data_IF_247266171137
#
_entry.id   IF_247266171137
#
_cell.length_a   1.000
_cell.length_b   1.000
_cell.length_c   1.000
_cell.angle_alpha   90.00
_cell.angle_beta   90.00
_cell.angle_gamma   90.00
#
_symmetry.space_group_name_H-M   'P 1'
#
loop_
_entity.id
_entity.type
_entity.pdbx_description
1 polymer ?
#
# COMPACT_ATOMS: atom_id res chain seq x y z
N UNK A 1 -35.66 1.47 -8.82
CA UNK A 1 -34.16 2.04 -8.77
C UNK A 1 -33.81 1.44 -10.08
N UNK A 2 -33.85 2.62 -10.91
CA UNK A 2 -33.23 1.33 -12.30
C UNK A 2 -31.97 1.18 -12.25
N UNK A 3 -31.16 0.03 -12.39
CA UNK A 3 -29.86 -0.89 -12.25
C UNK A 3 -29.08 0.01 -13.86
N UNK A 4 -28.83 1.15 -12.76
CA UNK A 4 -27.39 2.12 -13.62
C UNK A 4 -26.52 1.09 -14.29
N UNK A 5 -26.35 0.66 -15.30
CA UNK A 5 -25.12 0.13 -15.97
C UNK A 5 -24.54 0.32 -15.27
N UNK A 6 -23.28 0.26 -15.33
CA UNK A 6 -21.56 0.17 -15.24
C UNK A 6 -21.21 0.23 -16.44
N UNK A 7 -20.24 1.74 -16.88
CA UNK A 7 -20.12 1.65 -18.63
C UNK A 7 -18.81 0.66 -18.38
N UNK A 8 -18.80 -0.17 -19.40
CA UNK A 8 -17.98 -1.25 -19.48
C UNK A 8 -16.91 -0.89 -20.65
N UNK A 9 -15.32 -0.97 -19.83
CA UNK A 9 -14.75 -0.48 -21.13
C UNK A 9 -13.27 -1.52 -21.44
N UNK A 10 -12.91 -1.68 -22.89
CA UNK A 10 -12.19 -2.24 -23.44
C UNK A 10 -10.90 -1.63 -23.71
N UNK A 11 -9.62 -1.99 -23.60
CA UNK A 11 -8.39 -1.66 -23.47
C UNK A 11 -7.60 -3.13 -23.77
N UNK A 12 -6.19 -2.65 -24.61
CA UNK A 12 -5.20 -3.16 -24.56
C UNK A 12 -3.69 -3.29 -23.64
N UNK A 13 -3.57 -4.55 -23.08
CA UNK A 13 -2.17 -4.64 -22.14
C UNK A 13 -1.29 -4.26 -23.13
N UNK A 14 -0.14 -3.87 -22.57
CA UNK A 14 1.06 -4.24 -23.36
C UNK A 14 1.94 -4.46 -22.55
N UNK A 15 2.89 -5.40 -23.60
CA UNK A 15 3.62 -6.55 -23.11
C UNK A 15 3.31 -8.31 -22.14
N UNK A 16 2.40 -7.60 -21.19
CA UNK A 16 1.63 -8.33 -20.51
C UNK A 16 0.40 -8.81 -20.68
N UNK A 17 -0.02 -10.39 -20.97
CA UNK A 17 -0.73 -10.84 -20.86
C UNK A 17 -2.15 -10.99 -19.89
N UNK A 18 -1.33 -11.18 -18.88
CA UNK A 18 -1.67 -11.24 -17.56
C UNK A 18 -1.71 -9.64 -16.68
N UNK A 19 -2.24 -8.78 -15.66
CA UNK A 19 -1.78 -8.02 -14.90
C UNK A 19 -0.68 -8.45 -13.77
N UNK A 20 0.20 -7.44 -13.86
CA UNK A 20 1.66 -7.99 -12.49
C UNK A 20 1.03 -7.30 -11.52
N UNK A 21 0.65 -8.48 -10.16
CA UNK A 21 0.48 -8.36 -8.78
C UNK A 21 1.83 -7.18 -8.47
N UNK A 22 1.60 -6.12 -8.24
CA UNK A 22 2.98 -5.37 -7.54
C UNK A 22 2.92 -5.11 -6.14
N UNK A 23 3.36 -5.83 -4.98
CA UNK A 23 3.31 -5.40 -3.86
C UNK A 23 4.38 -4.87 -2.48
N UNK A 24 4.18 -3.70 -1.77
CA UNK A 24 4.95 -3.48 -1.38
C UNK A 24 5.50 -4.54 -0.45
N UNK A 25 7.34 -4.02 -0.26
CA UNK A 25 7.72 -4.95 0.97
C UNK A 25 8.54 -3.29 1.89
N UNK A 26 8.15 -3.45 2.71
CA UNK A 26 9.14 -2.47 4.05
C UNK A 26 10.40 -2.94 4.42
N UNK A 27 10.68 -4.44 4.56
CA UNK A 27 12.12 -4.95 4.67
C UNK A 27 11.78 -6.33 4.05
N UNK A 28 13.07 -7.78 4.47
CA UNK A 28 13.14 -8.67 3.94
C UNK A 28 11.84 -9.53 4.14
N UNK A 29 11.68 -9.30 5.33
CA UNK A 29 10.51 -10.78 5.58
C UNK A 29 9.50 -10.60 4.67
N UNK A 30 8.91 -9.31 4.92
CA UNK A 30 7.89 -8.56 3.85
C UNK A 30 8.06 -8.60 2.74
N UNK A 31 9.43 -8.84 2.16
CA UNK A 31 9.50 -9.38 0.50
C UNK A 31 9.16 -10.74 0.34
N UNK A 32 9.89 -11.36 1.58
CA UNK A 32 9.45 -13.26 1.49
C UNK A 32 8.37 -13.87 1.54
N UNK A 33 7.40 -12.94 1.97
CA UNK A 33 6.00 -13.28 2.54
C UNK A 33 5.04 -12.87 0.99
N UNK A 34 5.02 -11.49 0.64
CA UNK A 34 4.68 -11.07 -0.37
C UNK A 34 4.96 -11.86 -1.70
N UNK A 35 6.02 -12.30 -2.02
CA UNK A 35 6.43 -12.86 -3.73
C UNK A 35 5.91 -14.66 -2.86
N UNK A 36 5.59 -14.87 -1.70
CA UNK A 36 5.79 -16.38 -1.12
C UNK A 36 3.51 -16.05 -1.65
N UNK A 37 3.01 -15.20 -1.25
CA UNK A 37 1.67 -14.85 -1.28
C UNK A 37 1.21 -14.91 -2.67
N UNK A 38 2.13 -14.59 -4.10
CA UNK A 38 1.97 -14.61 -5.25
C UNK A 38 1.77 -13.40 -6.05
N UNK A 39 2.77 -12.19 -5.24
CA UNK A 39 2.82 -10.83 -5.97
C UNK A 39 4.00 -11.42 -6.75
N UNK A 40 3.62 -11.02 -8.22
CA UNK A 40 4.61 -10.87 -9.40
C UNK A 40 5.85 -10.25 -9.79
N UNK A 41 5.83 -9.55 -8.90
CA UNK A 41 6.69 -8.44 -8.78
C UNK A 41 6.23 -7.65 -6.98
N UNK A 42 7.64 -7.11 -6.60
CA UNK A 42 7.96 -6.28 -5.42
C UNK A 42 8.57 -5.37 -5.24
N UNK A 43 7.84 -4.32 -4.60
CA UNK A 43 8.50 -3.09 -4.20
C UNK A 43 9.06 -2.32 -3.18
N UNK A 44 10.28 -2.27 -2.69
CA UNK A 44 11.11 -1.81 -2.06
C UNK A 44 11.83 -0.33 -1.97
N UNK A 45 12.48 0.09 -0.72
CA UNK A 45 12.79 1.12 -0.96
C UNK A 45 14.43 0.69 -0.43
N UNK A 46 15.46 1.48 -0.91
CA UNK A 46 16.58 1.83 -0.22
C UNK A 46 17.30 2.92 0.81
N UNK A 47 17.79 2.79 1.27
CA UNK A 47 18.38 3.97 2.72
C UNK A 47 18.34 5.02 2.04
N UNK A 48 18.62 5.58 0.67
CA UNK A 48 18.31 6.90 0.05
C UNK A 48 17.66 6.73 -1.39
N UNK A 49 17.19 8.14 -0.84
CA UNK A 49 16.08 8.65 -2.48
C UNK A 49 14.76 8.12 -2.61
N UNK A 50 13.99 7.37 -1.65
CA UNK A 50 12.96 6.96 -1.58
C UNK A 50 12.11 7.77 -0.41
N UNK A 51 10.82 8.04 -0.42
CA UNK A 51 9.93 8.43 -0.09
C UNK A 51 9.18 8.11 1.15
N UNK A 52 10.22 7.21 2.27
CA UNK A 52 9.46 6.04 2.65
C UNK A 52 10.44 5.81 3.91
N UNK A 53 11.69 6.75 4.31
CA UNK A 53 12.70 6.75 5.13
C UNK A 53 12.08 6.78 6.52
N UNK A 54 10.65 6.41 7.10
CA UNK A 54 10.64 5.72 8.50
C UNK A 54 10.49 4.25 8.16
N UNK A 55 10.43 3.54 7.48
CA UNK A 55 10.53 2.13 6.96
C UNK A 55 11.92 1.36 7.27
N UNK A 56 11.68 0.29 7.33
CA UNK A 56 13.42 -0.30 7.77
C UNK A 56 14.57 -0.09 6.47
N UNK A 57 13.83 -0.04 5.26
CA UNK A 57 14.94 0.17 4.25
C UNK A 57 15.56 -0.78 3.81
N UNK A 58 15.65 -1.13 2.82
CA UNK A 58 17.16 -2.26 2.40
C UNK A 58 18.76 -2.11 2.17
N UNK A 59 19.46 -2.77 2.71
CA UNK A 59 20.88 -2.55 2.44
C UNK A 59 20.94 -3.28 1.02
N UNK A 60 22.31 -3.06 0.44
CA UNK A 60 22.30 -3.68 -0.70
C UNK A 60 22.60 -5.02 -0.90
N UNK A 61 23.01 -5.80 0.54
CA UNK A 61 23.23 -6.89 0.87
C UNK A 61 21.79 -8.01 0.80
N UNK A 62 20.99 -6.84 1.66
CA UNK A 62 19.69 -7.54 1.79
C UNK A 62 18.56 -7.52 0.36
N UNK A 63 18.90 -6.50 -0.45
CA UNK A 63 18.41 -6.68 -2.02
C UNK A 63 18.91 -7.49 -2.69
N UNK A 64 20.35 -8.14 -2.82
CA UNK A 64 20.93 -9.08 -3.30
C UNK A 64 19.82 -10.33 -2.78
N UNK A 65 19.81 -10.93 -1.57
CA UNK A 65 19.09 -11.82 -1.23
C UNK A 65 17.49 -11.79 -1.30
N UNK A 66 16.95 -10.62 -1.10
CA UNK A 66 15.53 -10.16 -1.73
C UNK A 66 15.55 -10.82 -3.01
N UNK A 67 16.64 -10.62 -4.51
CA UNK A 67 16.78 -10.84 -5.69
C UNK A 67 16.44 -12.26 -5.67
N UNK A 68 17.85 -13.17 -5.17
CA UNK A 68 17.88 -14.36 -5.02
C UNK A 68 16.74 -14.84 -4.78
N UNK A 69 15.80 -14.76 -3.64
CA UNK A 69 14.42 -15.51 -3.14
C UNK A 69 13.28 -15.13 -4.33
N UNK A 70 13.38 -13.58 -4.95
CA UNK A 70 12.16 -13.34 -5.91
C UNK A 70 12.50 -14.76 -7.10
N UNK A 71 13.37 -14.41 -7.55
CA UNK A 71 13.81 -15.36 -8.65
C UNK A 71 13.62 -16.72 -8.35
N UNK A 72 13.84 -17.09 -7.36
CA UNK A 72 12.50 -18.49 -7.00
C UNK A 72 11.30 -18.99 -7.36
N UNK A 73 10.64 -17.82 -7.09
CA UNK A 73 9.13 -17.94 -7.83
C UNK A 73 9.09 -16.56 -9.06
N UNK A 74 10.21 -16.64 -9.50
CA UNK A 74 9.91 -15.97 -10.86
C UNK A 74 9.71 -14.46 -10.81
N UNK A 75 9.31 -13.90 -9.46
CA UNK A 75 8.86 -12.31 -8.88
C UNK A 75 10.16 -11.34 -9.63
N UNK A 76 9.50 -10.55 -9.76
CA UNK A 76 10.92 -9.26 -9.92
C UNK A 76 11.02 -8.11 -8.61
N UNK A 77 12.27 -7.71 -8.08
CA UNK A 77 12.38 -6.78 -7.25
C UNK A 77 12.35 -5.71 -7.98
N UNK A 78 11.84 -4.34 -7.76
CA UNK A 78 12.04 -2.66 -7.59
C UNK A 78 12.47 -2.03 -6.74
N UNK A 79 12.98 -0.88 -6.98
CA UNK A 79 13.76 -0.22 -5.71
C UNK A 79 12.82 1.41 -6.16
N UNK A 80 11.58 1.97 -5.10
CA UNK A 80 11.57 3.42 -5.14
C UNK A 80 12.67 4.08 -5.10
N UNK A 81 13.03 5.24 -5.74
CA UNK A 81 14.21 5.91 -6.18
C UNK A 81 13.40 7.57 -6.55
N UNK A 82 12.36 7.76 -5.93
CA UNK A 82 11.03 8.88 -6.19
C UNK A 82 11.15 10.12 -5.51
N UNK A 83 12.29 10.54 -4.94
CA UNK A 83 12.22 11.45 -4.54
C UNK A 83 12.39 12.94 -5.87
N UNK A 84 11.75 14.66 -5.59
CA UNK A 84 12.42 15.27 -6.01
C UNK A 84 13.64 15.84 -5.82
N UNK A 85 14.75 15.67 -6.66
CA UNK A 85 16.32 15.77 -6.06
C UNK A 85 16.76 17.60 -5.78
N UNK A 86 17.12 18.06 -4.45
CA UNK A 86 17.76 19.17 -4.60
C UNK A 86 19.09 18.79 -4.99
N UNK A 87 19.70 20.07 -5.05
CA UNK A 87 21.23 20.09 -5.69
C UNK A 87 21.86 19.13 -4.85
N UNK A 88 22.00 19.23 -3.73
CA UNK A 88 22.63 18.21 -2.36
C UNK A 88 22.08 16.56 -2.61
N UNK A 89 21.21 15.90 -3.05
CA UNK A 89 20.77 14.73 -3.85
C UNK A 89 21.54 14.50 -4.62
N UNK A 90 22.10 15.28 -5.56
CA UNK A 90 23.02 14.94 -7.02
C UNK A 90 24.03 14.28 -6.59
N UNK A 91 24.95 14.16 -5.77
CA UNK A 91 26.08 13.61 -5.36
C UNK A 91 25.90 12.17 -4.94
N UNK A 92 26.51 10.98 -5.76
CA UNK A 92 26.51 9.83 -5.67
C UNK A 92 25.36 9.13 -5.92
N UNK A 93 24.55 9.68 -6.74
CA UNK A 93 23.48 9.01 -7.64
C UNK A 93 23.88 8.18 -8.59
N UNK A 94 24.74 8.23 -9.06
CA UNK A 94 25.16 7.62 -10.31
C UNK A 94 25.47 6.34 -9.97
N UNK A 95 25.95 6.23 -8.84
CA UNK A 95 27.45 5.40 -7.69
C UNK A 95 26.06 4.31 -6.97
N UNK A 96 24.82 4.75 -6.29
CA UNK A 96 23.50 4.20 -6.01
C UNK A 96 22.80 3.57 -7.20
N UNK A 97 22.98 4.06 -8.67
CA UNK A 97 22.17 3.02 -9.50
C UNK A 97 22.69 1.74 -9.76
N UNK A 98 24.02 2.10 -10.04
CA UNK A 98 25.47 1.08 -10.25
C UNK A 98 25.18 -0.01 -9.56
N UNK A 99 25.28 0.29 -8.04
CA UNK A 99 24.97 -0.74 -6.99
C UNK A 99 23.63 -1.18 -6.75
N UNK A 100 22.67 -1.05 -7.60
CA UNK A 100 21.11 -1.32 -7.52
C UNK A 100 20.96 -2.50 -8.60
N UNK A 101 21.58 -1.86 -10.11
CA UNK A 101 21.57 -2.67 -10.80
C UNK A 101 22.82 -4.36 -10.34
N UNK A 102 23.88 -4.39 -9.90
CA UNK A 102 24.40 -4.61 -9.71
C UNK A 102 24.31 -5.68 -8.40
N UNK A 103 23.02 -5.44 -7.38
CA UNK A 103 22.54 -6.24 -6.66
C UNK A 103 20.99 -7.01 -7.46
N UNK A 104 21.17 -7.03 -8.56
CA UNK A 104 20.28 -7.29 -9.38
C UNK A 104 18.92 -7.00 -9.58
N UNK A 105 18.52 -5.96 -8.93
CA UNK A 105 17.09 -5.23 -9.06
C UNK A 105 16.64 -4.90 -10.70
N UNK A 106 15.57 -5.05 -10.88
CA UNK A 106 14.72 -5.09 -11.98
C UNK A 106 14.53 -3.86 -12.85
N UNK A 107 14.19 -2.87 -11.54
CA UNK A 107 13.81 -1.58 -11.80
C UNK A 107 13.82 -0.96 -10.94
N UNK A 108 13.64 0.65 -11.53
CA UNK A 108 13.17 1.88 -10.61
C UNK A 108 12.32 2.58 -10.48
N UNK A 109 11.54 2.82 -9.86
CA UNK A 109 10.07 3.61 -9.94
C UNK A 109 10.80 5.11 -9.33
N UNK A 110 10.61 6.13 -10.46
CA UNK A 110 11.36 7.59 -10.04
C UNK A 110 10.35 8.64 -10.41
N UNK A 111 10.58 9.61 -9.89
CA UNK A 111 9.96 11.04 -10.44
C UNK A 111 10.95 11.94 -11.12
N UNK A 112 12.06 11.77 -10.87
CA UNK A 112 12.67 13.30 -11.07
C UNK A 112 13.41 13.19 -12.18
N UNK A 113 13.47 14.27 -12.93
CA UNK A 113 13.68 13.68 -14.79
C UNK A 113 15.55 13.52 -15.13
N UNK A 114 16.23 14.19 -13.98
CA UNK A 114 17.67 13.98 -13.81
C UNK A 114 18.29 12.65 -13.35
N UNK A 115 17.59 12.10 -12.41
CA UNK A 115 17.32 10.95 -12.39
C UNK A 115 17.41 9.43 -13.19
N UNK A 116 16.12 10.30 -13.93
CA UNK A 116 15.70 9.24 -15.02
C UNK A 116 16.45 9.46 -15.67
N UNK A 117 17.10 10.65 -16.58
CA UNK A 117 18.27 10.77 -17.55
C UNK A 117 19.21 10.09 -16.97
N UNK A 118 19.76 10.24 -16.22
CA UNK A 118 21.20 9.28 -15.21
C UNK A 118 20.88 7.87 -15.74
N UNK A 119 19.79 7.31 -15.23
CA UNK A 119 19.65 5.58 -14.84
C UNK A 119 19.49 5.54 -16.60
N UNK A 120 19.22 6.19 -17.00
CA UNK A 120 19.01 5.23 -18.55
C UNK A 120 20.00 5.64 -19.33
N UNK A 121 21.24 6.42 -19.21
CA UNK A 121 22.10 7.04 -19.47
C UNK A 121 23.58 6.20 -18.73
N UNK A 122 23.34 5.68 -17.46
CA UNK A 122 24.38 4.80 -17.00
C UNK A 122 24.28 3.76 -16.90
N UNK A 123 23.14 3.23 -17.14
CA UNK A 123 22.74 1.58 -16.55
C UNK A 123 21.54 1.07 -17.52
N UNK A 124 20.97 1.22 -18.61
CA UNK A 124 20.52 1.19 -19.76
C UNK A 124 19.71 -0.35 -19.40
N UNK A 125 20.17 -1.29 -18.70
CA UNK A 125 19.40 -2.24 -18.16
C UNK A 125 18.22 -2.52 -17.26
N UNK A 126 18.68 -1.68 -16.23
CA UNK A 126 18.29 -1.20 -15.32
C UNK A 126 16.49 -0.58 -15.22
N UNK A 127 15.24 -0.95 -15.50
CA UNK A 127 14.44 -0.22 -16.05
C UNK A 127 14.10 0.97 -15.29
N UNK A 128 13.09 1.77 -16.14
CA UNK A 128 13.04 2.92 -15.13
C UNK A 128 11.43 3.31 -15.11
N UNK A 129 10.69 3.05 -14.25
CA UNK A 129 8.85 3.07 -14.13
C UNK A 129 8.89 4.65 -13.56
N UNK A 130 7.65 5.30 -14.33
CA UNK A 130 7.41 6.75 -13.86
C UNK A 130 6.30 6.16 -12.34
N UNK A 131 7.32 7.11 -11.92
CA UNK A 131 6.87 7.28 -10.13
C UNK A 131 5.11 7.98 -9.93
N UNK A 132 4.31 7.37 -9.33
CA UNK A 132 3.03 8.45 -9.01
C UNK A 132 3.11 10.11 -8.48
N UNK A 133 4.49 10.30 -8.15
CA UNK A 133 5.09 11.27 -7.52
C UNK A 133 4.80 12.61 -8.69
N UNK A 134 5.02 11.96 -10.34
CA UNK A 134 4.53 13.07 -11.34
C UNK A 134 2.97 13.15 -11.60
N UNK A 135 2.51 12.41 -11.24
CA UNK A 135 1.20 12.71 -11.15
C UNK A 135 0.41 12.46 -13.00
N UNK A 136 0.76 11.55 -12.84
CA UNK A 136 0.32 12.08 -14.64
C UNK A 136 -0.85 11.35 -14.75
N UNK A 137 -2.22 12.19 -15.35
CA UNK A 137 -3.21 11.84 -15.59
C UNK A 137 -3.80 12.17 -16.43
N UNK A 138 -3.24 12.14 -17.78
CA UNK A 138 -3.86 12.07 -19.26
C UNK A 138 -2.47 11.45 -20.67
N UNK A 139 -3.07 11.26 -21.71
CA UNK A 139 -2.49 10.72 -22.52
C UNK A 139 -1.43 11.12 -22.97
N UNK A 140 -1.36 12.55 -23.28
CA UNK A 140 0.06 13.15 -23.95
C UNK A 140 0.62 13.19 -22.77
N UNK A 141 0.81 13.41 -21.42
CA UNK A 141 1.60 13.42 -20.49
C UNK A 141 2.17 12.20 -20.57
N UNK A 142 1.56 11.04 -20.69
CA UNK A 142 2.19 9.54 -20.72
C UNK A 142 2.90 9.55 -22.13
N UNK A 143 2.42 10.02 -23.33
CA UNK A 143 3.25 9.66 -24.58
C UNK A 143 4.41 10.66 -24.41
N UNK A 144 4.38 11.96 -23.82
CA UNK A 144 5.73 12.49 -23.38
C UNK A 144 6.72 11.19 -22.69
N UNK A 145 6.44 10.82 -21.60
CA UNK A 145 7.38 9.70 -21.40
C UNK A 145 7.73 8.53 -21.39
N UNK A 146 6.76 8.19 -22.45
CA UNK A 146 7.17 7.13 -23.31
C UNK A 146 8.08 7.32 -24.46
N UNK A 147 8.21 8.57 -25.39
CA UNK A 147 9.17 9.52 -26.06
C UNK A 147 10.31 9.68 -24.86
N UNK A 148 10.34 9.80 -23.76
CA UNK A 148 11.43 10.27 -23.17
C UNK A 148 11.58 8.96 -22.75
N UNK A 149 11.41 7.48 -23.05
CA UNK A 149 12.00 6.30 -23.10
C UNK A 149 11.21 5.29 -22.05
N UNK A 150 10.57 6.11 -21.19
CA UNK A 150 10.36 4.97 -20.19
C UNK A 150 9.09 3.52 -20.62
N UNK A 151 9.71 2.43 -20.07
CA UNK A 151 8.68 1.30 -20.65
C UNK A 151 7.46 1.59 -19.69
N UNK A 152 7.09 1.91 -18.36
CA UNK A 152 6.06 1.79 -17.53
C UNK A 152 5.83 3.48 -17.22
N UNK A 153 4.48 3.69 -17.07
CA UNK A 153 3.93 5.11 -16.63
C UNK A 153 2.93 4.43 -15.00
N UNK A 154 3.21 5.08 -13.68
CA UNK A 154 2.75 4.67 -12.85
C UNK A 154 1.48 5.77 -12.69
N UNK A 155 0.39 5.60 -13.07
CA UNK A 155 -0.65 6.73 -12.92
C UNK A 155 -1.14 7.38 -11.86
N UNK A 156 -1.38 8.84 -11.36
CA UNK A 156 -2.09 9.73 -10.76
C UNK A 156 -2.62 8.86 -9.82
N UNK A 157 -3.23 8.89 -8.62
CA UNK A 157 -4.28 8.09 -7.80
C UNK A 157 -5.56 8.57 -7.88
N UNK A 158 -5.50 9.83 -8.94
CA UNK A 158 -6.82 10.57 -9.08
C UNK A 158 -7.09 10.12 -10.50
N UNK A 159 -6.54 9.48 -11.39
CA UNK A 159 -7.18 9.16 -12.61
C UNK A 159 -8.44 7.84 -12.03
N UNK A 160 -9.55 8.27 -12.98
CA UNK A 160 -10.48 7.10 -12.99
C UNK A 160 -10.18 6.54 -14.11
N UNK A 161 -11.50 5.75 -14.11
CA UNK A 161 -11.57 4.24 -15.17
C UNK A 161 -11.77 4.97 -16.68
N UNK A 162 -12.43 5.89 -16.35
CA UNK A 162 -12.62 6.56 -17.67
C UNK A 162 -11.42 7.13 -18.68
N UNK A 163 -10.82 8.30 -17.68
CA UNK A 163 -9.51 8.32 -18.41
C UNK A 163 -8.12 7.50 -18.75
N UNK A 164 -8.52 6.31 -17.71
CA UNK A 164 -7.41 5.03 -17.91
C UNK A 164 -7.89 4.58 -19.15
N UNK A 165 -9.13 4.42 -19.64
CA UNK A 165 -9.88 3.80 -20.89
C UNK A 165 -9.01 4.88 -21.96
N UNK A 166 -9.05 6.07 -22.04
CA UNK A 166 -8.83 7.04 -22.96
C UNK A 166 -7.44 7.11 -22.87
N UNK A 167 -6.74 6.63 -22.20
CA UNK A 167 -5.24 7.00 -21.91
C UNK A 167 -4.67 5.66 -23.23
N UNK A 168 -5.27 4.48 -22.66
CA UNK A 168 -5.05 2.90 -23.08
C UNK A 168 -5.55 2.87 -24.95
N UNK A 169 -6.61 4.19 -25.24
CA UNK A 169 -6.66 4.47 -26.97
C UNK A 169 -5.87 5.25 -27.46
N UNK A 170 -4.70 5.89 -26.87
CA UNK A 170 -3.78 6.73 -27.26
C UNK A 170 -2.31 6.58 -27.14
N UNK A 171 -1.95 5.61 -25.95
CA UNK A 171 -0.79 5.13 -25.93
C UNK A 171 -0.46 3.29 -26.08
N UNK A 172 0.78 3.11 -26.46
CA UNK A 172 1.44 1.65 -26.66
C UNK A 172 2.47 1.58 -25.46
N UNK A 173 2.06 2.11 -24.13
CA UNK A 173 3.24 1.65 -23.41
C UNK A 173 2.43 0.83 -21.56
N UNK A 174 2.97 0.13 -21.33
CA UNK A 174 2.68 -0.32 -19.69
C UNK A 174 2.31 1.07 -18.77
N UNK A 175 0.74 0.77 -18.50
CA UNK A 175 0.16 1.61 -17.30
C UNK A 175 -0.38 0.52 -15.93
N UNK A 176 0.70 1.34 -15.13
CA UNK A 176 0.40 0.78 -13.65
C UNK A 176 -0.58 1.80 -12.84
N UNK A 177 -1.52 1.20 -12.26
CA UNK A 177 -2.37 2.00 -11.24
C UNK A 177 -2.50 1.21 -9.49
N UNK A 178 -2.77 2.18 -9.01
CA UNK A 178 -2.63 1.81 -7.49
C UNK A 178 -4.62 1.19 -7.45
N UNK A 179 -4.24 -0.19 -6.76
CA UNK A 179 -5.68 -1.01 -6.72
C UNK A 179 -6.04 -0.89 -5.19
N UNK A 180 -5.06 -0.74 -4.14
CA UNK A 180 -5.37 -0.80 -2.98
C UNK A 180 -4.52 -0.20 -2.00
N UNK A 181 -5.17 0.42 -0.47
CA UNK A 181 -4.37 1.04 0.06
C UNK A 181 -4.52 2.40 0.52
N UNK A 182 -3.50 2.90 1.12
CA UNK A 182 -4.40 4.52 1.83
C UNK A 182 -3.97 5.40 1.06
N UNK A 183 -5.57 5.82 0.89
CA UNK A 183 -5.41 7.65 -0.46
C UNK A 183 -4.97 8.95 0.57
N UNK A 184 -4.42 9.73 -0.56
CA UNK A 184 -4.10 11.40 0.26
C UNK A 184 -4.93 12.42 -0.10
N UNK A 185 -4.86 12.96 1.13
CA UNK A 185 -6.19 13.89 0.90
C UNK A 185 -6.02 15.08 0.51
N UNK A 186 -4.38 15.28 0.06
CA UNK A 186 -3.55 16.14 -1.20
C UNK A 186 -3.65 15.50 -2.77
N UNK A 187 -2.93 16.47 -3.50
CA UNK A 187 -2.61 15.44 -4.68
C UNK A 187 -1.02 14.50 -4.49
N UNK A 188 -1.69 13.52 -4.78
CA UNK A 188 -0.09 12.54 -4.71
C UNK A 188 0.79 13.07 -4.46
N UNK A 189 1.66 12.94 -3.17
CA UNK A 189 2.89 13.24 -2.99
C UNK A 189 3.46 14.63 -2.77
N UNK A 190 2.39 15.78 -2.89
CA UNK A 190 2.55 17.45 -2.98
C UNK A 190 1.41 17.74 -1.88
N UNK A 191 2.53 17.25 -0.70
CA UNK A 191 1.47 17.81 0.85
C UNK A 191 2.54 18.90 1.51
N UNK A 192 2.27 20.38 1.10
CA UNK A 192 2.53 21.36 1.88
C UNK A 192 2.28 21.69 3.39
N UNK A 193 1.44 21.29 3.97
CA UNK A 193 0.80 20.97 5.76
C UNK A 193 1.68 20.37 5.97
N UNK A 194 2.31 19.13 5.66
CA UNK A 194 3.08 18.13 6.17
C UNK A 194 4.65 18.95 6.69
N UNK A 195 4.84 19.50 5.40
CA UNK A 195 6.51 20.25 5.40
C UNK A 195 5.89 21.70 7.00
N UNK A 196 4.70 22.72 6.23
CA UNK A 196 4.66 23.13 7.25
C UNK A 196 4.94 23.38 8.85
N UNK A 197 3.73 22.24 9.08
CA UNK A 197 3.94 22.07 10.61
C UNK A 197 4.75 21.11 10.82
N UNK A 198 6.01 20.74 10.97
CA UNK A 198 6.65 19.40 10.87
C UNK A 198 7.75 19.74 10.53
N UNK A 199 8.54 20.73 9.58
CA UNK A 199 9.56 21.07 8.82
C UNK A 199 10.58 19.79 8.39
N UNK A 200 9.30 18.59 8.03
CA UNK A 200 9.91 17.35 7.31
C UNK A 200 9.41 17.55 6.25
N UNK A 201 10.11 17.54 5.52
CA UNK A 201 9.82 17.84 3.97
C UNK A 201 9.37 16.36 3.20
N UNK A 202 7.81 16.36 2.87
CA UNK A 202 7.06 15.56 2.31
C UNK A 202 7.34 14.64 1.04
N UNK A 203 8.02 15.57 0.38
CA UNK A 203 8.51 15.48 -0.82
C UNK A 203 9.74 14.18 -0.86
N UNK A 204 10.75 14.46 0.47
CA UNK A 204 11.69 13.28 0.28
C UNK A 204 11.57 12.61 1.72
N UNK A 205 10.55 12.27 2.04
CA UNK A 205 10.19 11.22 2.92
C UNK A 205 9.42 11.19 4.23
N UNK A 206 9.72 12.80 4.41
CA UNK A 206 8.74 13.40 5.84
C UNK A 206 7.21 13.62 5.99
N UNK A 207 6.78 12.88 5.18
CA UNK A 207 5.16 12.74 5.53
C UNK A 207 5.09 12.52 6.62
N UNK A 208 4.33 13.20 7.53
CA UNK A 208 4.32 13.41 9.12
C UNK A 208 2.67 13.07 9.23
N UNK A 209 1.59 12.45 8.11
CA UNK A 209 0.41 12.11 7.58
C UNK A 209 -0.32 13.38 8.45
N UNK A 210 -0.14 14.47 8.50
CA UNK A 210 -0.90 16.10 9.04
C UNK A 210 -2.80 15.78 8.77
N UNK A 211 -2.92 15.29 7.62
CA UNK A 211 -4.09 15.04 7.38
C UNK A 211 -5.03 13.95 8.20
N UNK A 212 -4.10 13.08 8.76
CA UNK A 212 -4.71 12.45 10.10
C UNK A 212 -5.44 12.93 11.37
N UNK A 213 -4.56 13.74 11.63
CA UNK A 213 -4.74 14.66 12.85
C UNK A 213 -5.90 15.17 13.39
N UNK A 214 -6.45 15.63 14.49
CA UNK A 214 -7.34 16.36 14.84
C UNK A 214 -7.11 17.64 14.97
N UNK A 215 -8.27 18.24 14.25
CA UNK A 215 -7.86 19.55 14.18
C UNK A 215 -9.75 20.14 14.91
N UNK A 216 -9.75 21.77 15.57
CA UNK A 216 -10.33 22.42 15.41
C UNK A 216 -10.76 23.40 15.00
N UNK A 217 -11.96 23.29 14.28
CA UNK A 217 -12.13 23.97 12.85
C UNK A 217 -12.71 25.92 13.72
N UNK A 218 -12.35 27.13 13.10
CA UNK A 218 -12.73 28.04 13.70
C UNK A 218 -13.47 28.65 12.05
N UNK A 219 -14.06 29.70 12.39
CA UNK A 219 -14.76 30.61 11.62
C UNK A 219 -13.97 32.25 11.64
N UNK A 220 -13.61 33.22 10.31
CA UNK A 220 -13.39 34.26 11.03
C UNK A 220 -14.73 35.37 11.58
N UNK A 221 -14.64 35.48 12.48
CA UNK A 221 -15.81 36.67 12.87
C UNK A 221 -16.03 37.83 12.46
N UNK A 222 -15.71 38.24 11.68
CA UNK A 222 -15.41 39.00 10.63
C UNK A 222 -17.03 39.04 9.47
N UNK A 223 -17.28 40.06 9.05
CA UNK A 223 -18.10 40.44 7.77
C UNK A 223 -17.27 39.96 6.85
N UNK A 224 -18.11 39.17 5.45
CA UNK A 224 -17.13 38.83 4.16
C UNK A 224 -16.84 40.25 3.67
N UNK A 225 -15.34 39.80 3.31
CA UNK A 225 -14.57 40.93 2.21
C UNK A 225 -13.69 41.69 2.83
N UNK A 226 -13.55 41.47 3.78
CA UNK A 226 -12.47 42.30 4.38
C UNK A 226 -11.14 41.54 4.95
N UNK A 227 -10.38 41.19 3.18
CA UNK A 227 -9.20 40.67 3.26
C UNK A 227 -8.22 41.62 4.08
N UNK A 228 -7.50 41.67 5.44
CA UNK A 228 -6.54 42.30 5.66
C UNK A 228 -5.40 41.15 6.40
N UNK A 229 -4.33 41.89 6.34
CA UNK A 229 -2.72 41.21 6.26
C UNK A 229 -2.30 41.11 7.95
N UNK A 230 -1.39 39.56 8.32
CA UNK A 230 -1.25 39.19 9.23
C UNK A 230 -0.86 40.49 10.70
N UNK A 231 0.07 41.41 9.84
CA UNK A 231 -0.28 43.00 10.81
C UNK A 231 -1.01 43.25 10.93
N UNK A 232 -2.08 43.55 10.02
CA UNK A 232 -3.67 44.52 10.43
C UNK A 232 -4.25 43.37 10.76
N UNK A 233 -3.92 42.12 11.36
CA UNK A 233 -4.41 41.40 12.31
C UNK A 233 -4.22 41.39 14.01
N UNK A 234 -2.75 42.13 13.84
CA UNK A 234 -2.55 41.79 15.02
C UNK A 234 -2.58 43.01 15.73
N UNK A 235 -3.12 44.08 14.91
CA UNK A 235 -3.59 45.10 15.27
C UNK A 235 -4.62 45.70 15.55
N UNK A 236 -6.30 44.94 15.00
CA UNK A 236 -7.07 45.17 15.05
C UNK A 236 -8.32 45.00 16.46
N UNK A 237 -8.51 45.82 16.65
CA UNK A 237 -9.89 45.57 17.79
C UNK A 237 -10.89 44.75 17.53
N UNK A 238 -11.06 42.87 18.52
CA UNK A 238 -12.01 42.15 18.28
C UNK A 238 -13.36 42.50 17.77
N UNK A 239 -14.05 41.94 17.27
CA UNK A 239 -15.45 41.95 16.68
C UNK A 239 -15.90 42.18 18.04
N UNK A 240 -17.28 42.77 18.42
CA UNK A 240 -17.89 43.37 19.50
C UNK A 240 -18.91 42.34 20.57
N UNK A 241 -18.83 41.34 19.54
CA UNK A 241 -19.12 39.60 20.19
C UNK A 241 -18.37 38.74 20.69
N UNK A 242 -17.04 39.13 20.58
CA UNK A 242 -15.59 38.38 20.79
C UNK A 242 -15.40 38.98 21.92
N UNK A 243 -14.59 37.84 22.87
CA UNK A 243 -14.06 38.36 23.96
C UNK A 243 -12.35 38.87 23.36
N UNK A 244 -12.18 40.07 24.36
CA UNK A 244 -11.09 40.75 24.25
C UNK A 244 -9.87 40.14 23.64
N UNK A 245 -9.14 39.67 22.59
CA UNK A 245 -7.98 38.75 21.86
C UNK A 245 -8.44 37.60 21.29
N UNK A 246 -10.09 37.45 21.25
CA UNK A 246 -10.70 35.98 20.09
C UNK A 246 -10.92 36.66 18.91
N UNK A 247 -10.09 36.33 18.00
CA UNK A 247 -10.77 36.61 16.24
C UNK A 247 -11.50 35.67 15.85
N UNK A 248 -11.55 34.78 16.45
CA UNK A 248 -11.93 33.39 15.41
C UNK A 248 -13.39 33.21 16.52
N UNK A 249 -14.42 32.59 15.92
CA UNK A 249 -15.27 31.60 15.98
C UNK A 249 -15.31 30.15 16.13
N UNK A 250 -15.52 29.21 16.95
CA UNK A 250 -15.16 27.87 17.13
C UNK A 250 -16.64 27.74 16.15
N UNK A 251 -16.09 26.63 15.41
CA UNK A 251 -17.35 25.75 14.41
C UNK A 251 -17.65 24.81 15.20
N UNK A 252 -17.23 24.53 16.24
CA UNK A 252 -17.71 22.75 16.94
C UNK A 252 -18.06 23.39 18.47
N UNK A 253 -18.85 22.29 18.86
CA UNK A 253 -19.34 22.28 19.85
C UNK A 253 -17.98 21.49 20.97
N UNK A 254 -18.46 21.69 22.39
CA UNK A 254 -17.26 20.89 23.00
C UNK A 254 -17.77 19.07 22.90
N UNK A 255 -18.85 18.82 22.75
CA UNK A 255 -19.47 17.21 22.30
C UNK A 255 -19.30 17.15 21.13
N UNK A 256 -19.02 17.84 19.94
CA UNK A 256 -17.92 17.53 18.35
C UNK A 256 -17.22 16.74 18.40
N UNK A 257 -17.04 15.51 17.27
CA UNK A 257 -15.68 15.43 17.36
C UNK A 257 -15.03 16.25 16.43
N UNK A 258 -13.69 15.94 16.97
CA UNK A 258 -12.60 17.14 16.35
C UNK A 258 -12.19 16.40 14.96
N UNK A 259 -12.30 17.78 13.87
CA UNK A 259 -12.04 17.19 12.64
C UNK A 259 -10.88 16.00 12.21
N UNK A 260 -11.00 15.75 10.91
CA UNK A 260 -9.93 15.03 10.30
C UNK A 260 -10.12 14.86 8.65
N UNK A 261 -8.98 15.35 7.99
CA UNK A 261 -9.02 15.15 6.70
C UNK A 261 -8.45 13.99 6.24
N UNK A 262 -8.55 12.97 6.70
CA UNK A 262 -7.99 11.50 6.78
C UNK A 262 -9.29 10.93 6.07
N UNK A 263 -8.87 10.10 4.32
CA UNK A 263 -9.57 9.69 3.78
C UNK A 263 -9.80 8.14 3.91
N UNK A 264 -11.08 7.32 3.37
CA UNK A 264 -11.25 5.92 3.28
C UNK A 264 -9.81 5.68 2.33
N UNK A 265 -9.12 4.14 2.71
CA UNK A 265 -8.38 3.49 1.88
C UNK A 265 -9.12 2.75 0.56
N UNK A 266 -8.52 3.16 -0.28
CA UNK A 266 -8.62 2.31 -1.60
C UNK A 266 -8.74 1.20 -1.59
N UNK A 267 -9.93 0.62 -2.33
CA UNK A 267 -9.61 -1.07 -2.53
C UNK A 267 -10.54 -1.42 -3.63
N UNK A 268 -9.94 -2.09 -4.80
CA UNK A 268 -10.97 -2.50 -5.90
C UNK A 268 -10.91 -3.74 -6.14
N UNK A 269 -10.74 -4.56 -5.22
CA UNK A 269 -11.10 -6.14 -5.26
C UNK A 269 -12.55 -6.57 -5.89
N UNK A 270 -13.29 -5.41 -6.14
CA UNK A 270 -14.74 -6.45 -6.52
C UNK A 270 -14.70 -5.83 -8.02
N UNK A 271 -13.80 -4.83 -8.55
CA UNK A 271 -13.78 -4.35 -9.68
C UNK A 271 -12.58 -5.01 -10.54
N UNK A 272 -12.13 -6.08 -10.22
CA UNK A 272 -10.50 -6.62 -10.78
C UNK A 272 -11.43 -6.89 -12.40
N UNK A 273 -12.59 -7.33 -12.57
CA UNK A 273 -13.26 -6.67 -14.02
C UNK A 273 -12.53 -6.19 -14.83
N UNK A 274 -13.36 -5.11 -14.34
CA UNK A 274 -13.16 -3.05 -14.74
C UNK A 274 -11.93 -3.15 -15.09
N UNK A 275 -10.89 -3.36 -14.22
CA UNK A 275 -9.34 -2.91 -13.85
C UNK A 275 -8.64 -3.97 -14.86
N UNK A 276 -8.95 -5.28 -15.18
CA UNK A 276 -8.48 -6.08 -16.15
C UNK A 276 -8.92 -5.32 -17.84
N UNK A 277 -10.24 -5.44 -18.25
CA UNK A 277 -10.84 -5.44 -19.18
C UNK A 277 -10.35 -3.67 -20.04
N UNK A 278 -10.38 -2.96 -19.09
CA UNK A 278 -9.68 -1.29 -19.14
C UNK A 278 -8.23 -1.84 -20.22
N UNK A 279 -7.05 -2.47 -20.03
CA UNK A 279 -6.21 -3.15 -19.98
C UNK A 279 -5.06 -2.33 -19.25
N UNK A 280 -5.12 -2.77 -18.06
CA UNK A 280 -4.30 -1.95 -16.86
C UNK A 280 -3.38 -3.12 -16.73
N UNK A 281 -2.09 -2.59 -17.00
CA UNK A 281 -0.77 -4.07 -17.05
C UNK A 281 -0.25 -4.49 -15.85
N UNK A 282 -0.11 -3.51 -14.74
CA UNK A 282 -0.14 -3.60 -13.46
C UNK A 282 -0.58 -2.84 -12.28
N UNK A 283 -1.04 -3.72 -11.44
CA UNK A 283 -1.77 -3.96 -10.25
C UNK A 283 -0.41 -3.65 -9.05
N UNK A 284 -0.97 -2.21 -8.51
CA UNK A 284 0.15 -1.94 -7.36
C UNK A 284 -0.72 -1.67 -6.04
N UNK A 285 0.01 -2.51 -5.00
CA UNK A 285 -0.93 -2.17 -3.43
C UNK A 285 0.11 -0.95 -2.94
N UNK A 286 -0.38 -0.37 -2.17
CA UNK A 286 0.14 0.74 -1.46
C UNK A 286 0.58 0.32 0.29
N UNK A 287 1.26 0.20 0.71
CA UNK A 287 1.17 -0.37 1.85
C UNK A 287 2.96 -0.78 2.53
N UNK A 288 4.02 -0.21 2.05
CA UNK A 288 5.37 -0.82 2.75
C UNK A 288 5.28 -0.17 4.34
N UNK A 289 4.95 0.36 4.78
CA UNK A 289 4.64 0.66 6.37
C UNK A 289 3.96 -0.52 6.90
N UNK A 290 3.27 -1.01 6.29
CA UNK A 290 2.12 -1.90 6.96
C UNK A 290 2.94 -3.46 7.39
N UNK A 291 1.88 -3.62 7.97
CA UNK A 291 2.63 -5.28 8.89
C UNK A 291 2.66 -6.36 7.87
N UNK A 292 3.32 -7.27 8.33
CA UNK A 292 3.18 -8.84 7.22
C UNK A 292 2.67 -9.27 6.43
N UNK A 293 1.37 -9.34 8.02
CA UNK A 293 -0.35 -10.05 7.99
C UNK A 293 -0.77 -8.78 6.81
N UNK A 294 -1.11 -8.05 7.08
CA UNK A 294 -1.61 -7.39 6.18
C UNK A 294 -0.85 -7.64 5.04
N UNK A 295 0.59 -7.60 4.19
CA UNK A 295 0.95 -7.66 2.84
C UNK A 295 0.20 -8.88 2.52
N UNK A 296 0.23 -10.11 3.23
CA UNK A 296 0.24 -11.51 2.72
C UNK A 296 -1.49 -11.01 2.85
N UNK A 297 -2.04 -10.79 3.64
CA UNK A 297 -3.39 -10.77 3.51
C UNK A 297 -4.15 -10.41 1.86
N UNK A 298 -3.90 -9.11 1.61
CA UNK A 298 -3.85 -8.28 1.00
C UNK A 298 -3.14 -8.94 -0.52
N UNK A 299 -2.00 -9.62 -0.80
CA UNK A 299 -1.93 -10.20 -1.88
C UNK A 299 -2.20 -11.06 -2.08
N UNK A 300 -2.72 -11.84 -1.17
CA UNK A 300 -3.30 -13.19 -1.42
C UNK A 300 -5.03 -13.37 -1.83
N UNK A 301 -5.56 -12.32 -1.60
CA UNK A 301 -6.57 -11.75 -2.03
C UNK A 301 -6.92 -11.32 -3.54
N UNK A 302 -5.97 -10.59 -3.59
CA UNK A 302 -5.83 -9.83 -5.39
C UNK A 302 -5.72 -11.36 -6.29
N UNK A 303 -4.16 -11.98 -5.72
CA UNK A 303 -4.07 -12.97 -6.18
C UNK A 303 -5.20 -14.00 -6.92
N UNK A 304 -5.84 -14.37 -5.89
CA UNK A 304 -7.20 -15.51 -6.29
C UNK A 304 -7.55 -14.49 -6.57
N UNK A 305 -8.29 -13.53 -6.90
CA UNK A 305 -9.26 -12.72 -7.11
C UNK A 305 -8.73 -12.64 -8.80
N UNK A 306 -7.86 -12.35 -9.02
CA UNK A 306 -7.24 -12.32 -10.64
C UNK A 306 -7.12 -13.41 -11.14
N UNK A 307 -6.58 -14.36 -10.50
CA UNK A 307 -6.25 -15.91 -11.03
C UNK A 307 -7.57 -16.45 -11.37
N UNK A 308 -9.23 -16.24 -10.93
CA UNK A 308 -9.83 -16.78 -11.21
C UNK A 308 -10.74 -15.64 -12.02
N UNK A 309 -10.57 -14.82 -12.20
CA UNK A 309 -11.17 -14.18 -13.34
C UNK A 309 -10.47 -14.27 -14.63
N UNK A 310 -9.04 -14.32 -14.86
CA UNK A 310 -7.89 -14.90 -16.05
C UNK A 310 -8.20 -16.25 -16.25
N UNK A 311 -8.82 -17.01 -15.54
CA UNK A 311 -9.18 -18.65 -15.76
C UNK A 311 -10.68 -18.56 -16.27
N UNK A 312 -11.18 -17.86 -15.57
CA UNK A 312 -12.60 -18.04 -16.46
C UNK A 312 -13.61 -16.74 -16.72
N UNK A 313 -13.30 -15.73 -17.26
CA UNK A 313 -13.83 -14.35 -17.18
C UNK A 313 -15.26 -14.33 -17.63
N UNK A 314 -15.86 -15.36 -18.75
CA UNK A 314 -17.24 -15.67 -18.47
C UNK A 314 -18.17 -15.61 -17.76
N UNK A 315 -17.74 -16.59 -16.52
CA UNK A 315 -18.53 -17.03 -15.68
C UNK A 315 -18.27 -16.55 -13.85
N UNK A 316 -17.19 -15.66 -14.25
CA UNK A 316 -16.15 -14.85 -12.99
C UNK A 316 -17.59 -14.48 -11.84
N UNK A 317 -17.47 -15.09 -11.05
CA UNK A 317 -18.17 -14.69 -9.60
C UNK A 317 -17.19 -14.59 -8.77
N UNK A 318 -16.82 -12.90 -7.85
CA UNK A 318 -16.11 -12.71 -7.05
C UNK A 318 -16.56 -13.97 -5.56
N UNK A 319 -15.84 -14.83 -4.73
CA UNK A 319 -15.84 -15.31 -3.82
C UNK A 319 -15.65 -14.06 -2.71
N UNK A 320 -16.83 -13.68 -2.12
CA UNK A 320 -17.12 -12.92 -0.60
C UNK A 320 -15.86 -13.07 0.36
N UNK A 321 -15.49 -14.60 0.25
CA UNK A 321 -14.58 -14.77 1.57
C UNK A 321 -13.03 -13.41 1.51
N UNK A 322 -12.94 -13.68 -0.17
CA UNK A 322 -11.65 -12.69 -0.21
C UNK A 322 -11.87 -11.04 0.22
N UNK A 323 -13.37 -10.93 0.14
CA UNK A 323 -13.45 -9.14 1.01
C UNK A 323 -13.51 -9.42 2.61
N UNK A 324 -13.92 -10.11 2.86
CA UNK A 324 -13.97 -10.54 4.88
C UNK A 324 -12.41 -10.47 4.97
N UNK A 325 -11.55 -11.31 4.27
CA UNK A 325 -10.21 -11.26 4.33
C UNK A 325 -9.39 -10.07 4.01
N UNK A 326 -9.94 -9.62 4.03
CA UNK A 326 -9.12 -8.00 3.69
C UNK A 326 -9.65 -7.22 4.99
N UNK A 327 -10.85 -7.25 5.08
CA UNK A 327 -11.05 -6.36 6.38
C UNK A 327 -10.85 -7.46 7.76
N UNK A 328 -10.26 -8.43 7.92
CA UNK A 328 -9.08 -9.40 8.97
C UNK A 328 -8.00 -8.34 9.28
N UNK A 329 -7.18 -7.73 8.21
CA UNK A 329 -5.97 -6.79 7.65
C UNK A 329 -6.10 -5.31 7.77
N UNK A 330 -7.72 -4.91 7.77
CA UNK A 330 -8.04 -3.64 7.48
C UNK A 330 -7.72 -2.91 8.50
N UNK A 331 -7.62 -1.31 8.75
CA UNK A 331 -7.85 -0.79 9.76
C UNK A 331 -8.59 0.67 9.40
N UNK A 332 -8.95 0.44 8.32
CA UNK A 332 -10.38 1.87 8.22
C UNK A 332 -10.89 1.23 6.84
N UNK A 333 -12.05 2.13 7.04
CA UNK A 333 -13.02 2.01 6.40
C UNK A 333 -12.34 1.97 4.22
N UNK A 334 -13.01 1.46 3.59
CA UNK A 334 -12.73 1.11 2.16
C UNK A 334 -13.66 2.10 1.28
N UNK A 335 -12.99 2.64 0.23
CA UNK A 335 -13.43 2.83 -0.88
C UNK A 335 -13.26 2.83 -2.22
N UNK A 336 -13.66 3.45 -3.14
CA UNK A 336 -13.44 3.14 -4.84
C UNK A 336 -12.20 4.31 -4.87
N UNK A 337 -12.01 4.65 -4.50
CA UNK A 337 -11.13 6.46 -4.54
C UNK A 337 -11.93 7.27 -6.15
N UNK A 338 -11.10 7.78 -7.08
CA UNK A 338 -11.42 7.93 -8.15
C UNK A 338 -11.56 7.73 -8.93
N UNK A 339 -11.53 6.26 -9.41
CA UNK A 339 -11.77 5.00 -10.39
C UNK A 339 -13.13 5.24 -11.39
N UNK A 340 -14.53 5.61 -10.41
CA UNK A 340 -16.08 5.52 -11.22
C UNK A 340 -16.49 6.82 -10.94
N UNK A 341 -16.54 7.63 -9.37
CA UNK A 341 -16.86 8.51 -8.83
C UNK A 341 -15.72 10.43 -8.46
N UNK A 342 -15.66 11.14 -8.36
CA UNK A 342 -15.10 11.99 -7.74
C UNK A 342 -15.26 12.09 -6.16
N UNK A 343 -14.38 11.62 -5.16
CA UNK A 343 -14.82 11.28 -4.01
C UNK A 343 -15.11 12.59 -3.20
N UNK A 344 -16.08 12.88 -2.43
CA UNK A 344 -16.85 13.47 -1.74
C UNK A 344 -16.52 13.43 0.27
N UNK A 345 -17.39 14.32 0.60
CA UNK A 345 -17.70 14.10 2.10
C UNK A 345 -17.47 12.48 2.79
N UNK A 346 -18.51 11.86 2.31
CA UNK A 346 -18.79 10.04 2.44
C UNK A 346 -17.31 9.73 1.75
N UNK A 347 -16.28 10.01 1.54
CA UNK A 347 -15.10 9.38 1.85
C UNK A 347 -14.03 9.48 2.15
N UNK A 348 -14.28 10.72 3.31
CA UNK A 348 -13.49 10.93 4.82
C UNK A 348 -13.59 10.26 6.04
N UNK A 349 -12.72 10.63 6.68
CA UNK A 349 -13.25 9.89 7.92
C UNK A 349 -13.50 11.02 9.10
N UNK A 350 -14.93 11.16 9.42
CA UNK A 350 -15.07 12.41 10.68
C UNK A 350 -15.03 11.93 12.19
N UNK A 351 -15.44 10.44 12.19
CA UNK A 351 -15.58 9.92 13.32
C UNK A 351 -14.19 9.67 14.04
N UNK A 352 -14.23 9.40 15.12
CA UNK A 352 -12.98 8.63 16.02
C UNK A 352 -12.91 7.48 15.55
N UNK A 353 -12.02 6.67 14.75
CA UNK A 353 -11.33 5.54 14.15
C UNK A 353 -10.00 5.29 15.14
N UNK A 354 -9.87 4.66 16.02
CA UNK A 354 -8.60 3.65 16.05
C UNK A 354 -8.88 2.14 16.07
N UNK A 355 -9.79 2.08 15.37
CA UNK A 355 -10.00 0.18 15.18
C UNK A 355 -8.64 -0.82 14.62
N UNK A 356 -8.26 -0.76 15.85
CA UNK A 356 -6.72 -1.80 15.58
C UNK A 356 -7.32 -2.91 14.67
N UNK A 357 -6.38 -3.63 13.84
CA UNK A 357 -6.94 -4.72 13.29
C UNK A 357 -7.06 -5.92 14.30
N UNK A 358 -9.06 -6.53 13.76
CA UNK A 358 -9.26 -7.28 14.76
C UNK A 358 -8.26 -8.59 15.07
N UNK A 359 -7.50 -8.82 14.26
CA UNK A 359 -6.54 -9.77 14.77
C UNK A 359 -5.17 -9.68 14.50
N UNK A 360 -4.10 -10.64 15.36
CA UNK A 360 -2.83 -10.84 15.25
C UNK A 360 -2.04 -12.00 14.45
N UNK A 361 -1.14 -11.66 14.22
CA UNK A 361 -0.29 -12.78 13.40
C UNK A 361 0.36 -13.72 14.83
N UNK A 362 -0.48 -14.94 15.09
CA UNK A 362 0.20 -15.89 16.10
C UNK A 362 1.48 -16.42 15.85
N UNK A 363 1.20 -17.17 14.71
CA UNK A 363 2.27 -17.95 14.29
C UNK A 363 2.78 -17.93 13.14
N UNK A 364 3.71 -18.64 12.33
CA UNK A 364 4.26 -19.44 10.96
C UNK A 364 4.48 -20.68 10.82
N UNK A 365 3.56 -21.15 10.47
CA UNK A 365 4.19 -22.77 9.87
C UNK A 365 5.49 -22.59 9.16
N UNK A 366 6.42 -23.47 9.36
CA UNK A 366 7.42 -23.76 9.44
C UNK A 366 7.77 -25.28 8.85
N UNK A 367 7.16 -26.26 9.12
CA UNK A 367 7.13 -27.66 8.75
C UNK A 367 5.69 -28.16 9.53
N UNK A 368 5.47 -29.07 8.54
CA UNK A 368 4.20 -30.27 8.37
C UNK A 368 4.78 -31.59 8.75
N UNK A 369 4.08 -32.40 9.42
CA UNK A 369 4.11 -33.82 8.99
C UNK A 369 2.85 -34.29 9.00
N UNK A 370 2.32 -35.07 7.84
CA UNK A 370 1.24 -35.79 7.62
C UNK A 370 0.66 -36.83 8.11
N UNK A 371 1.94 -37.50 8.83
CA UNK A 371 1.95 -38.98 9.35
C UNK A 371 1.17 -38.54 11.13
N UNK A 372 1.65 -37.28 11.67
CA UNK A 372 1.40 -37.17 13.16
C UNK A 372 0.41 -36.36 13.19
N UNK A 373 0.05 -35.73 11.90
CA UNK A 373 -0.54 -34.16 12.00
C UNK A 373 0.18 -33.18 12.75
N UNK A 374 1.05 -32.98 13.08
CA UNK A 374 1.92 -32.44 13.97
C UNK A 374 2.52 -31.23 13.09
N UNK A 375 2.26 -29.68 13.38
CA UNK A 375 3.24 -28.63 12.74
C UNK A 375 4.46 -27.83 13.76
N UNK A 376 5.44 -27.70 12.66
CA UNK A 376 5.99 -26.52 13.97
C UNK A 376 5.94 -25.39 13.23
N UNK A 377 5.66 -24.81 14.19
CA UNK A 377 5.14 -23.19 14.28
C UNK A 377 5.91 -22.19 14.99
N UNK A 378 6.85 -21.39 13.96
CA UNK A 378 7.40 -19.61 14.74
C UNK A 378 6.33 -19.42 15.44
N UNK A 379 6.05 -18.60 16.36
CA UNK A 379 5.74 -18.06 17.65
C UNK A 379 6.16 -16.92 17.01
N UNK A 380 4.66 -15.72 16.99
CA UNK A 380 5.14 -14.53 16.32
C UNK A 380 4.65 -13.70 17.00
N UNK A 381 3.36 -13.91 18.13
CA UNK A 381 2.44 -13.73 19.25
C UNK A 381 1.88 -14.38 20.43
N UNK A 382 1.34 -13.74 21.65
CA UNK A 382 1.21 -14.80 22.47
C UNK A 382 0.15 -15.67 21.90
N UNK A 383 -0.18 -16.84 22.07
CA UNK A 383 -1.13 -17.72 22.00
C UNK A 383 -1.13 -18.54 23.01
N UNK A 384 -2.28 -19.43 24.01
CA UNK A 384 -2.20 -20.81 24.66
C UNK A 384 -3.12 -21.39 24.31
N UNK A 385 -3.40 -23.08 24.80
CA UNK A 385 -4.19 -24.32 24.95
C UNK A 385 -5.48 -23.19 25.48
N UNK A 386 -6.52 -23.66 24.46
CA UNK A 386 -8.44 -23.24 24.53
C UNK A 386 -7.87 -22.24 24.14
N UNK A 387 -7.36 -21.39 23.14
CA UNK A 387 -7.75 -20.16 22.31
C UNK A 387 -8.15 -20.59 20.96
N UNK A 388 -9.32 -19.95 20.68
CA UNK A 388 -9.19 -20.10 18.60
C UNK A 388 -7.99 -19.66 18.05
N UNK A 389 -7.72 -19.99 16.88
CA UNK A 389 -6.54 -19.44 15.37
C UNK A 389 -7.50 -20.01 14.64
N UNK A 390 -6.83 -19.19 13.70
CA UNK A 390 -7.08 -19.39 12.01
C UNK A 390 -5.99 -19.56 11.44
N UNK A 391 -6.13 -20.83 10.54
CA UNK A 391 -4.87 -20.60 9.34
C UNK A 391 -5.20 -20.50 8.14
N UNK A 392 -4.38 -19.43 8.02
CA UNK A 392 -4.54 -19.13 5.95
C UNK A 392 -3.48 -19.42 5.41
N UNK A 393 -3.10 -19.07 3.83
CA UNK A 393 -2.48 -19.28 3.13
C UNK A 393 -2.80 -19.11 1.52
N UNK A 394 -1.69 -19.16 0.38
CA UNK A 394 -1.84 -18.90 -0.71
C UNK A 394 -2.91 -20.58 -1.10
N UNK A 395 -2.33 -21.69 -0.84
CA UNK A 395 -2.82 -23.23 -1.31
C UNK A 395 -4.21 -23.63 -0.18
N UNK A 396 -4.61 -22.95 0.71
CA UNK A 396 -5.20 -23.60 1.65
C UNK A 396 -6.48 -22.60 1.95
N UNK A 397 -7.76 -23.44 2.01
CA UNK A 397 -8.49 -22.96 2.85
C UNK A 397 -8.85 -22.95 4.25
N UNK A 398 -9.18 -21.02 4.55
CA UNK A 398 -8.76 -20.82 5.68
C UNK A 398 -9.43 -22.03 6.93
N UNK A 399 -9.25 -21.85 7.93
CA UNK A 399 -10.08 -23.19 8.54
C UNK A 399 -9.25 -22.92 10.10
N UNK A 400 -10.27 -22.83 11.04
CA UNK A 400 -10.31 -22.72 12.75
C UNK A 400 -9.96 -23.81 13.26
N UNK A 401 -9.38 -23.41 14.32
CA UNK A 401 -9.08 -24.89 15.74
C UNK A 401 -9.10 -24.18 16.84
N UNK A 402 -9.59 -24.84 17.64
CA UNK A 402 -8.78 -24.19 19.59
C UNK A 402 -7.36 -25.23 19.12
N UNK A 403 -6.24 -23.80 20.42
CA UNK A 403 -4.82 -24.35 20.10
C UNK A 403 -5.23 -25.72 21.42
N UNK A 404 -4.58 -26.74 20.95
CA UNK A 404 -4.65 -28.23 21.84
C UNK A 404 -3.41 -27.92 22.56
N UNK A 405 -3.09 -28.51 23.18
CA UNK A 405 -1.38 -29.17 23.88
C UNK A 405 -0.06 -28.78 22.72
N UNK A 406 0.68 -27.81 23.36
CA UNK A 406 1.95 -26.98 23.21
C UNK A 406 3.04 -27.57 23.48
N UNK A 407 4.12 -27.78 22.50
CA UNK A 407 5.66 -28.28 22.88
C UNK A 407 6.69 -27.52 22.13
N UNK A 408 7.90 -27.41 23.19
CA UNK A 408 9.12 -26.74 22.29
C UNK A 408 9.87 -27.71 21.83
N UNK A 409 10.97 -27.16 21.05
CA UNK A 409 11.48 -28.09 20.56
C UNK A 409 12.18 -29.97 20.41
N UNK A 410 12.41 -29.50 21.88
CA UNK A 410 12.81 -30.80 22.73
C UNK A 410 11.81 -31.33 23.28
N UNK A 411 10.58 -31.33 23.61
CA UNK A 411 9.38 -32.25 23.53
C UNK A 411 9.48 -31.87 25.18
N UNK A 412 9.36 -30.57 26.02
CA UNK A 412 8.73 -30.49 26.91
C UNK A 412 7.18 -29.40 26.60
N UNK A 413 6.40 -29.85 27.28
CA UNK A 413 4.85 -29.28 27.16
C UNK A 413 5.23 -27.89 27.74
N UNK A 414 4.26 -26.92 27.05
CA UNK A 414 4.30 -25.75 27.56
C UNK A 414 2.78 -24.95 27.71
N UNK A 415 2.50 -24.39 28.35
CA UNK A 415 1.42 -24.08 29.05
C UNK A 415 0.86 -22.74 28.42
N UNK A 416 2.12 -22.03 27.51
CA UNK A 416 1.30 -20.72 26.82
C UNK A 416 2.58 -20.67 25.77
N UNK A 417 2.54 -20.03 24.23
CA UNK A 417 3.61 -19.97 23.89
C UNK A 417 3.80 -18.30 23.63
N UNK A 418 4.61 -17.91 24.58
CA UNK A 418 5.23 -16.39 24.55
C UNK A 418 6.69 -16.01 24.64
N UNK A 419 6.99 -16.41 24.18
CA UNK A 419 8.74 -16.06 23.49
C UNK A 419 8.81 -15.66 21.94
N UNK A 420 8.82 -14.65 21.42
CA UNK A 420 9.01 -14.68 20.11
C UNK A 420 9.81 -15.19 19.35
N UNK A 421 9.61 -15.58 18.35
CA UNK A 421 10.60 -16.57 17.33
C UNK A 421 10.83 -17.95 17.70
N UNK A 422 9.96 -18.26 19.03
CA UNK A 422 9.85 -19.77 19.63
C UNK A 422 9.64 -20.42 18.34
N UNK A 423 10.29 -21.34 18.27
CA UNK A 423 9.59 -23.00 17.87
C UNK A 423 8.70 -23.71 18.18
N UNK A 424 7.94 -23.73 18.02
CA UNK A 424 6.46 -24.90 19.01
C UNK A 424 6.16 -25.77 18.27
N UNK A 425 5.40 -26.93 18.42
CA UNK A 425 4.81 -28.06 17.94
C UNK A 425 4.08 -27.94 18.51
N UNK A 426 2.85 -28.30 17.75
CA UNK A 426 1.39 -28.40 17.92
C UNK A 426 0.67 -29.38 16.58
N UNK A 427 -0.50 -29.55 17.56
CA UNK A 427 -1.23 -30.75 16.65
C UNK A 427 -2.21 -29.79 15.76
N UNK A 428 -2.44 -29.89 14.48
CA UNK A 428 -3.69 -29.02 13.13
C UNK A 428 -4.17 -30.10 12.59
N UNK A 429 -5.88 -29.55 12.47
CA UNK A 429 -6.91 -30.27 12.51
C UNK A 429 -6.68 -30.54 10.61
N UNK A 430 -6.15 -29.74 10.01
CA UNK A 430 -5.86 -29.85 8.34
C UNK A 430 -4.53 -29.90 8.30
N UNK A 431 -4.00 -30.38 7.04
CA UNK A 431 -2.75 -30.25 6.45
C UNK A 431 -2.42 -28.67 6.61
N UNK A 432 -1.63 -28.36 6.33
CA UNK A 432 -0.60 -26.97 6.42
C UNK A 432 0.43 -27.05 5.64
N UNK A 433 1.13 -26.14 5.19
CA UNK A 433 1.81 -25.96 4.51
C UNK A 433 3.22 -24.98 4.93
N UNK A 434 4.40 -25.17 4.60
CA UNK A 434 5.62 -24.36 4.59
C UNK A 434 5.29 -22.51 4.44
N UNK A 435 4.87 -21.44 5.44
CA UNK A 435 4.61 -20.34 5.15
C UNK A 435 2.81 -19.93 5.17
N UNK A 436 2.40 -20.69 5.61
CA UNK A 436 1.31 -20.77 5.79
C UNK A 436 1.31 -19.75 7.39
N UNK A 437 -0.07 -19.10 7.36
CA UNK A 437 0.15 -18.03 8.47
C UNK A 437 -1.18 -18.44 9.37
N UNK A 438 -1.13 -18.34 10.99
CA UNK A 438 -1.82 -18.80 11.85
C UNK A 438 -1.89 -17.37 12.49
N UNK A 439 -3.27 -16.75 12.74
CA UNK A 439 -3.79 -15.66 13.28
C UNK A 439 -4.96 -15.69 14.17
N UNK A 440 -5.03 -15.05 15.70
CA UNK A 440 -5.95 -15.30 16.38
C UNK A 440 -6.76 -13.74 16.60
N UNK A 441 -8.10 -13.60 16.95
CA UNK A 441 -8.76 -12.47 16.90
C UNK A 441 -8.18 -11.91 18.35
N UNK A 442 -7.72 -10.35 18.38
CA UNK A 442 -7.40 -9.67 19.28
C UNK A 442 -8.59 -9.88 20.54
#
# INVERSE_FOLDING_TARGET
MGTMTKPQYKGKRYRLDKPELLAPAGNLEKLKFAVHYGADAVYIGGQKYGLRSGADNFSFEEMREGVEFAKKYGAKVFVATNIYAHNEDIAGIEEYLRNLHKAGIAAIIVADPAIVDTARRLVPELEVHLSTQQSTLNWQAVSFWKEEGLPRVVLGRETSLEEIAEIKQHVDIEIESFIHGAMCSSYSGRCVLSNHFTDRDSNRGGCCQSCRWKYDLFEDGRPEGNWVSEEEQAEAAPPQHLLPGVTQLPLHQPEDNQFSMGSKDLCMLESIPDLIEVGIDSFKIEGRMKSVHYVATVVNAYRKAIDAYMADPDNYVLNPEWLEELQKAANRPLNTGFFYDTPDHEDHIYEPEEKAAPYDFAGLVLEYDADTGMALIQQRNHFKPGQEVEFFGPDITSFKQTVGELWDEEGNKLDAARHPLQKIRMKVDHPVAYFDMMRKRK
#
